data_IF_337075672887
#
_entry.id   IF_337075672887
#
_cell.length_a   1.000
_cell.length_b   1.000
_cell.length_c   1.000
_cell.angle_alpha   90.00
_cell.angle_beta   90.00
_cell.angle_gamma   90.00
#
_symmetry.space_group_name_H-M   'P 1'
#
loop_
_entity.id
_entity.type
_entity.pdbx_description
1 polymer ?
#
# COMPACT_ATOMS: atom_id res chain seq x y z
N UNK A 1 25.19 -1.19 14.90
CA UNK A 1 24.39 -0.02 15.60
C UNK A 1 24.85 0.58 17.26
N UNK A 2 25.18 -0.75 18.15
CA UNK A 2 25.70 -0.27 19.11
C UNK A 2 26.91 0.61 19.09
N UNK A 3 28.07 -0.43 18.77
CA UNK A 3 29.21 0.37 18.04
C UNK A 3 29.17 2.01 17.60
N UNK A 4 28.32 1.80 16.67
CA UNK A 4 28.66 3.33 15.80
C UNK A 4 28.03 4.30 16.35
N UNK A 5 27.41 4.02 17.67
CA UNK A 5 26.93 5.19 18.54
C UNK A 5 27.33 4.79 19.69
N UNK A 6 28.22 4.17 20.31
CA UNK A 6 29.13 3.89 21.62
C UNK A 6 28.20 3.64 22.34
N UNK A 7 27.31 2.74 22.50
CA UNK A 7 25.95 2.51 23.37
C UNK A 7 26.80 1.32 24.19
N UNK A 8 27.13 1.87 25.71
CA UNK A 8 27.08 0.65 26.66
C UNK A 8 26.28 -0.85 26.57
N UNK A 9 24.98 -0.44 26.70
CA UNK A 9 23.44 -1.32 26.58
C UNK A 9 22.64 -1.37 25.68
N UNK A 10 22.42 -1.89 25.46
CA UNK A 10 20.97 -1.78 24.01
C UNK A 10 19.96 -2.39 24.93
N UNK A 11 19.37 -1.35 24.22
CA UNK A 11 18.27 -0.86 24.87
C UNK A 11 16.84 -1.67 23.96
N UNK A 12 15.57 -1.53 24.01
CA UNK A 12 14.12 -2.47 23.50
C UNK A 12 14.55 -1.11 22.03
N UNK A 13 14.47 -0.07 22.43
CA UNK A 13 14.43 1.61 21.14
C UNK A 13 15.83 1.32 20.11
N UNK A 14 16.81 0.93 20.91
CA UNK A 14 18.05 1.06 20.01
C UNK A 14 18.12 -0.26 18.66
N UNK A 15 17.04 -1.30 19.10
CA UNK A 15 16.89 -2.62 18.52
C UNK A 15 16.00 -2.21 17.22
N UNK A 16 14.78 -1.64 17.95
CA UNK A 16 13.33 -1.12 17.13
C UNK A 16 14.12 -0.06 16.14
N UNK A 17 15.47 1.26 16.76
CA UNK A 17 15.85 2.13 15.67
C UNK A 17 16.53 1.02 14.66
N UNK A 18 17.25 0.31 14.73
CA UNK A 18 17.88 -1.02 14.15
C UNK A 18 17.12 -1.40 12.92
N UNK A 19 16.00 -2.05 13.53
CA UNK A 19 15.27 -2.66 12.36
C UNK A 19 14.76 -1.76 11.58
N UNK A 20 14.19 -0.23 11.94
CA UNK A 20 13.83 0.83 11.19
C UNK A 20 14.87 1.10 10.11
N UNK A 21 15.82 0.69 10.52
CA UNK A 21 17.14 1.29 9.64
C UNK A 21 17.13 0.42 8.48
N UNK A 22 17.47 -0.81 8.11
CA UNK A 22 17.62 -2.09 7.88
C UNK A 22 16.10 -2.29 6.79
N UNK A 23 14.64 -1.81 7.88
CA UNK A 23 13.67 -2.42 6.80
C UNK A 23 13.10 -1.04 5.87
N UNK A 24 12.66 0.15 6.47
CA UNK A 24 12.24 1.35 6.08
C UNK A 24 13.73 2.63 5.45
N UNK A 25 14.77 2.37 6.62
CA UNK A 25 15.80 3.80 5.66
C UNK A 25 16.17 4.11 6.81
N UNK A 26 17.35 4.98 6.50
CA UNK A 26 17.66 5.88 7.20
C UNK A 26 16.34 7.10 7.29
N UNK A 27 16.36 7.45 8.74
CA UNK A 27 15.70 8.86 8.62
C UNK A 27 16.13 10.23 7.87
N UNK A 28 15.35 10.94 7.05
CA UNK A 28 15.62 12.13 7.11
C UNK A 28 16.43 13.11 8.69
N UNK A 29 17.63 13.55 8.12
CA UNK A 29 18.25 14.66 9.28
C UNK A 29 17.30 15.95 9.35
N UNK A 30 16.75 16.51 8.53
CA UNK A 30 16.14 17.64 7.56
C UNK A 30 14.49 17.60 7.42
N UNK A 31 14.01 18.11 8.19
CA UNK A 31 12.25 18.27 7.51
C UNK A 31 12.41 19.68 6.87
N UNK A 32 12.18 19.41 5.64
CA UNK A 32 12.03 20.68 4.46
C UNK A 32 10.53 20.35 3.85
N UNK A 33 9.39 19.93 3.84
CA UNK A 33 8.43 19.38 3.37
C UNK A 33 7.55 20.72 4.48
N UNK A 34 6.36 21.07 2.95
CA UNK A 34 5.31 22.12 3.84
C UNK A 34 4.35 21.37 4.66
N UNK A 35 3.96 21.96 5.72
CA UNK A 35 2.37 21.64 6.07
C UNK A 35 1.55 20.97 5.59
N UNK A 36 0.84 21.32 4.39
CA UNK A 36 -0.07 21.09 3.61
C UNK A 36 0.66 19.29 2.94
N UNK A 37 1.99 19.22 2.82
CA UNK A 37 2.59 17.53 2.64
C UNK A 37 2.62 16.71 3.71
N UNK A 38 2.99 17.69 4.76
CA UNK A 38 2.96 16.95 6.10
C UNK A 38 1.17 16.42 6.55
N UNK A 39 0.58 17.22 6.44
CA UNK A 39 -0.83 16.63 6.18
C UNK A 39 -1.00 15.84 5.78
N UNK A 40 -1.06 15.73 4.53
CA UNK A 40 -1.23 14.84 3.53
C UNK A 40 -0.71 13.19 3.62
N UNK A 41 0.63 13.05 4.12
CA UNK A 41 0.97 12.53 4.44
C UNK A 41 0.66 11.47 5.73
N UNK A 42 0.41 12.63 6.56
CA UNK A 42 -0.76 11.71 7.86
C UNK A 42 -2.20 11.44 7.59
N UNK A 43 -2.46 11.81 6.99
CA UNK A 43 -3.50 11.30 6.43
C UNK A 43 -3.79 10.16 5.58
N UNK A 44 -2.78 9.93 4.51
CA UNK A 44 -2.30 8.72 4.28
C UNK A 44 -2.28 7.61 5.31
N UNK A 45 -1.18 7.57 5.96
CA UNK A 45 -0.70 6.68 6.96
C UNK A 45 -1.81 6.57 7.75
N UNK A 46 -3.09 7.58 8.18
CA UNK A 46 -3.61 7.26 9.21
C UNK A 46 -4.71 6.27 8.67
N UNK A 47 -4.86 6.47 7.18
CA UNK A 47 -5.96 5.56 6.66
C UNK A 47 -5.24 4.16 6.40
N UNK A 48 -4.30 3.50 6.26
CA UNK A 48 -3.41 2.36 6.25
C UNK A 48 -3.69 2.01 7.85
N UNK A 49 -4.19 3.00 8.99
CA UNK A 49 -3.62 2.64 10.37
C UNK A 49 -5.43 2.56 10.68
N UNK A 50 -5.76 2.98 10.21
CA UNK A 50 -7.39 2.73 10.34
C UNK A 50 -7.73 1.50 10.38
N UNK A 51 -7.60 1.01 8.66
CA UNK A 51 -7.95 -0.22 7.90
C UNK A 51 -7.53 -1.04 8.67
N UNK A 52 -6.08 -1.29 9.11
CA UNK A 52 -5.20 -2.13 9.81
C UNK A 52 -5.73 -2.43 11.35
N UNK A 53 -6.65 -1.20 12.19
CA UNK A 53 -6.74 -1.83 13.37
C UNK A 53 -8.25 -2.42 12.64
N UNK A 54 -8.60 -1.98 11.99
CA UNK A 54 -10.76 -2.32 11.99
C UNK A 54 -10.30 -3.57 11.68
N UNK A 55 -9.21 -4.14 10.71
CA UNK A 55 -8.70 -5.58 10.58
C UNK A 55 -8.01 -6.29 11.49
N UNK A 56 -8.01 -5.66 12.95
CA UNK A 56 -7.35 -6.46 13.67
C UNK A 56 -7.12 -7.78 14.28
N UNK A 57 -8.08 -8.64 13.45
CA UNK A 57 -8.19 -10.25 13.45
C UNK A 57 -7.06 -10.49 12.51
N UNK A 58 -6.45 -10.16 11.64
CA UNK A 58 -5.17 -10.16 10.86
C UNK A 58 -4.05 -9.52 10.81
N UNK A 59 -4.37 -8.33 11.77
CA UNK A 59 -2.72 -7.43 11.57
C UNK A 59 -3.01 -6.53 13.60
N UNK A 60 -1.46 -6.59 13.96
CA UNK A 60 -0.92 -5.82 14.57
C UNK A 60 -0.36 -4.73 14.18
N UNK A 61 -1.01 -3.19 14.16
CA UNK A 61 -0.28 -2.28 13.84
C UNK A 61 0.54 -1.85 15.34
N UNK A 62 2.30 -1.85 14.67
CA UNK A 62 3.13 -1.61 15.28
C UNK A 62 3.61 -0.10 15.83
N UNK A 63 3.74 0.85 14.82
CA UNK A 63 4.17 1.80 14.60
C UNK A 63 3.50 2.91 13.41
N UNK A 64 3.36 3.65 13.74
CA UNK A 64 2.79 4.95 12.50
C UNK A 64 3.95 5.99 12.81
N UNK A 65 4.55 6.70 11.66
CA UNK A 65 5.06 7.55 11.68
C UNK A 65 4.91 8.68 10.32
N UNK A 66 5.13 9.91 10.85
CA UNK A 66 4.74 10.85 9.32
C UNK A 66 6.27 11.21 8.77
N UNK A 67 7.78 10.46 9.39
CA UNK A 67 9.16 10.93 9.59
C UNK A 67 9.50 10.65 7.96
N UNK A 68 10.08 11.70 7.17
CA UNK A 68 10.04 10.96 6.19
C UNK A 68 11.84 10.77 6.54
N UNK A 69 11.91 9.67 5.31
CA UNK A 69 13.38 8.48 5.14
C UNK A 69 13.95 9.32 4.09
N UNK A 70 15.76 8.98 3.98
CA UNK A 70 16.34 9.21 2.75
C UNK A 70 15.74 8.20 1.68
N UNK A 71 15.18 7.44 1.79
CA UNK A 71 14.48 7.08 0.53
C UNK A 71 13.41 7.62 -0.05
N UNK A 72 12.92 8.42 -0.06
CA UNK A 72 12.04 8.96 0.02
C UNK A 72 10.68 9.08 -0.01
N UNK A 73 10.44 7.83 1.01
CA UNK A 73 9.16 7.73 2.01
C UNK A 73 8.95 8.99 2.81
N UNK A 74 7.93 9.46 2.76
CA UNK A 74 7.02 10.50 3.61
C UNK A 74 6.37 10.27 4.65
N UNK A 75 6.52 8.76 5.43
CA UNK A 75 5.56 8.06 6.63
C UNK A 75 6.05 6.89 6.11
N UNK A 76 5.38 6.22 7.17
CA UNK A 76 5.43 4.72 7.36
C UNK A 76 4.07 4.13 8.26
N UNK A 77 3.59 3.11 7.86
CA UNK A 77 2.86 2.20 9.09
C UNK A 77 3.35 1.34 8.89
N UNK A 78 3.97 0.52 9.75
CA UNK A 78 4.16 -0.55 10.36
C UNK A 78 3.38 -1.51 10.88
N UNK A 79 2.32 -2.60 10.64
CA UNK A 79 1.82 -3.21 10.93
C UNK A 79 2.46 -5.15 10.36
N UNK A 80 1.99 -6.25 11.58
CA UNK A 80 2.43 -7.40 11.01
C UNK A 80 1.71 -8.18 11.14
N UNK A 81 1.32 -9.17 10.32
CA UNK A 81 0.56 -10.22 10.16
C UNK A 81 0.42 -10.89 11.19
N UNK A 82 -0.95 -11.47 11.94
CA UNK A 82 -0.74 -12.18 12.74
C UNK A 82 -0.25 -13.86 12.14
N UNK A 83 0.54 -14.85 13.34
CA UNK A 83 1.33 -16.06 12.80
C UNK A 83 0.31 -16.74 12.16
N UNK A 84 -0.73 -17.15 13.01
CA UNK A 84 -2.08 -17.56 12.29
C UNK A 84 -1.92 -17.75 10.56
N UNK A 85 -1.99 -16.52 10.33
CA UNK A 85 -2.26 -15.95 8.67
C UNK A 85 -1.08 -15.76 7.68
N UNK A 86 0.25 -15.67 8.80
CA UNK A 86 1.49 -15.85 7.77
C UNK A 86 1.98 -17.58 7.11
N UNK A 87 1.47 -18.70 7.83
CA UNK A 87 1.92 -19.54 7.23
C UNK A 87 0.80 -20.52 6.24
N UNK A 88 -0.57 -19.77 6.78
CA UNK A 88 -1.78 -20.14 5.74
C UNK A 88 -2.59 -18.68 5.17
N UNK A 89 -2.18 -17.64 4.19
CA UNK A 89 -2.66 -17.14 3.96
C UNK A 89 -4.69 -17.84 3.79
N UNK A 90 -5.48 -16.78 4.27
CA UNK A 90 -7.01 -17.04 3.70
C UNK A 90 -7.48 -16.01 2.94
N UNK A 91 -8.68 -16.71 2.26
CA UNK A 91 -9.19 -15.52 1.40
C UNK A 91 -9.52 -14.54 2.25
N UNK A 92 -10.08 -14.45 3.11
CA UNK A 92 -10.37 -12.92 3.83
C UNK A 92 -9.33 -11.85 4.22
N UNK A 93 -8.43 -12.77 4.90
CA UNK A 93 -7.17 -12.35 4.87
C UNK A 93 -6.42 -11.53 3.74
N UNK A 94 -6.43 -12.18 2.56
CA UNK A 94 -5.98 -11.37 1.42
C UNK A 94 -6.48 -10.31 0.83
N UNK A 95 -8.07 -10.02 1.48
CA UNK A 95 -8.89 -9.30 0.63
C UNK A 95 -8.62 -8.54 1.84
N UNK A 96 -8.71 -8.06 3.21
CA UNK A 96 -8.64 -7.13 4.14
C UNK A 96 -7.16 -6.59 3.81
N UNK A 97 -6.17 -7.67 3.37
CA UNK A 97 -4.47 -6.86 3.27
C UNK A 97 -4.81 -5.90 1.70
N UNK A 98 -5.40 -6.26 1.02
CA UNK A 98 -5.80 -5.47 0.04
C UNK A 98 -6.67 -4.35 0.28
N UNK A 99 -7.28 -4.46 1.08
CA UNK A 99 -8.03 -3.01 1.16
C UNK A 99 -7.62 -2.03 2.29
N UNK A 100 -6.83 -2.65 3.07
CA UNK A 100 -5.49 -2.13 3.59
C UNK A 100 -4.13 -0.88 2.75
N UNK A 101 -4.30 -2.02 2.40
CA UNK A 101 -2.91 -1.54 1.19
C UNK A 101 -3.62 -0.47 0.47
N UNK A 102 -4.47 -0.25 0.30
CA UNK A 102 -5.65 0.98 -0.31
C UNK A 102 -5.89 2.12 0.46
N UNK A 103 -5.55 1.69 1.60
CA UNK A 103 -6.22 3.20 2.46
C UNK A 103 -5.50 3.98 2.45
N UNK A 104 -4.22 4.19 2.48
CA UNK A 104 -3.33 5.61 2.08
C UNK A 104 -4.70 6.09 0.66
N UNK A 105 -4.38 5.24 -0.32
CA UNK A 105 -4.99 6.61 -1.40
C UNK A 105 -6.27 7.09 -1.18
N UNK A 106 -7.19 6.00 0.14
CA UNK A 106 -8.30 6.72 -0.04
C UNK A 106 -9.04 7.20 0.74
N UNK A 107 -7.84 7.66 2.19
CA UNK A 107 -7.76 9.09 2.62
C UNK A 107 -6.96 9.84 2.11
N UNK A 108 -6.45 10.09 0.83
CA UNK A 108 -5.94 11.49 0.06
C UNK A 108 -7.03 12.11 -0.65
N UNK A 109 -7.97 11.09 -1.17
CA UNK A 109 -9.25 11.37 -2.15
C UNK A 109 -10.11 12.26 -1.13
N UNK A 110 -10.23 11.37 0.34
CA UNK A 110 -11.12 11.69 1.57
C UNK A 110 -10.74 13.45 2.08
N UNK A 111 -9.44 13.57 2.09
CA UNK A 111 -9.16 15.05 2.85
C UNK A 111 -9.01 15.82 1.45
N UNK A 112 -9.14 15.24 0.11
CA UNK A 112 -9.19 16.17 -1.09
C UNK A 112 -10.54 16.72 -1.26
N UNK A 113 -11.32 15.90 -1.27
CA UNK A 113 -12.70 16.45 -0.99
C UNK A 113 -13.38 16.60 -0.08
N UNK A 114 -13.15 16.77 0.81
CA UNK A 114 -13.18 17.76 1.94
C UNK A 114 -12.85 18.82 1.99
N UNK A 115 -11.64 19.43 1.80
CA UNK A 115 -11.32 20.40 0.95
C UNK A 115 -11.65 21.09 -0.19
N UNK A 116 -11.84 20.41 -1.24
CA UNK A 116 -13.00 21.04 -2.36
C UNK A 116 -14.34 21.64 -1.72
N UNK A 117 -14.86 20.66 -0.73
CA UNK A 117 -16.40 21.05 -0.21
C UNK A 117 -16.56 22.29 0.45
N UNK A 118 -15.08 22.55 1.14
CA UNK A 118 -14.97 23.73 2.28
C UNK A 118 -15.25 24.99 1.07
N UNK A 119 -14.75 24.77 -0.11
CA UNK A 119 -14.32 25.92 -0.63
C UNK A 119 -15.99 27.05 -1.19
N UNK A 120 -16.03 28.14 -0.97
CA UNK A 120 -17.49 29.40 -1.12
C UNK A 120 -17.96 28.37 -2.82
N UNK A 121 -19.09 28.70 -2.82
CA UNK A 121 -19.75 28.07 -4.26
C UNK A 121 -19.53 29.42 -4.82
N UNK A 122 -19.49 30.46 -4.65
CA UNK A 122 -19.19 31.92 -5.27
C UNK A 122 -18.02 32.28 -5.65
N UNK A 123 -16.94 31.33 -5.45
CA UNK A 123 -15.74 31.12 -5.91
C UNK A 123 -15.69 31.25 -7.83
N UNK A 124 -14.95 32.06 -8.43
CA UNK A 124 -15.04 31.91 -10.23
C UNK A 124 -13.71 31.24 -9.87
N UNK A 125 -14.02 29.65 -10.97
CA UNK A 125 -13.51 28.54 -11.13
C UNK A 125 -12.09 28.57 -11.63
N UNK A 126 -11.46 29.75 -12.38
CA UNK A 126 -10.18 30.58 -13.12
C UNK A 126 -9.74 30.80 -12.25
N UNK A 127 -10.22 31.33 -10.60
CA UNK A 127 -8.90 31.70 -9.57
C UNK A 127 -9.08 29.83 -8.61
N UNK A 128 -10.04 29.66 -8.87
CA UNK A 128 -9.64 28.52 -8.03
C UNK A 128 -8.89 27.49 -8.66
N UNK A 129 -8.30 27.58 -9.71
CA UNK A 129 -7.33 26.89 -11.11
C UNK A 129 -6.50 27.37 -10.20
N UNK A 130 -5.85 28.60 -9.81
CA UNK A 130 -4.62 29.16 -9.45
C UNK A 130 -4.61 29.38 -7.90
N UNK A 131 -5.40 28.98 -6.95
CA UNK A 131 -5.81 28.90 -5.70
C UNK A 131 -6.23 27.54 -4.54
N UNK A 132 -6.24 26.77 -5.80
CA UNK A 132 -6.34 25.04 -5.62
C UNK A 132 -5.12 25.15 -4.76
N UNK A 133 -5.11 25.45 -3.88
CA UNK A 133 -3.58 24.81 -2.83
C UNK A 133 -3.04 23.99 -3.33
N UNK A 134 -1.66 23.43 -2.96
CA UNK A 134 -1.09 22.49 -2.77
C UNK A 134 -1.27 20.89 -2.78
N UNK A 135 -2.69 20.78 -2.65
CA UNK A 135 -3.62 19.79 -1.63
C UNK A 135 -4.07 19.52 -2.92
N UNK A 136 -3.59 18.40 -3.78
CA UNK A 136 -3.85 17.31 -4.76
C UNK A 136 -3.45 15.81 -4.30
N UNK A 137 -4.33 14.81 -4.84
CA UNK A 137 -4.25 13.87 -5.22
C UNK A 137 -2.67 13.11 -5.66
N UNK A 138 -1.86 12.34 -5.07
CA UNK A 138 0.09 12.44 -5.10
C UNK A 138 -0.07 11.09 -5.61
N UNK A 139 1.12 10.68 -5.89
CA UNK A 139 1.37 9.68 -6.78
C UNK A 139 2.49 8.87 -5.50
N UNK A 140 2.21 9.73 -4.35
CA UNK A 140 2.94 9.07 -3.20
C UNK A 140 2.20 7.58 -3.03
N UNK A 141 0.77 7.13 -3.61
CA UNK A 141 0.47 5.88 -3.55
C UNK A 141 0.83 4.62 -4.61
N UNK A 142 2.11 5.26 -5.10
CA UNK A 142 2.44 4.07 -6.34
C UNK A 142 3.01 2.87 -5.78
N UNK A 143 3.47 2.73 -4.77
CA UNK A 143 4.29 1.09 -3.68
C UNK A 143 3.02 0.55 -3.43
N UNK A 144 1.90 1.67 -2.90
CA UNK A 144 0.36 1.07 -2.14
C UNK A 144 -0.28 0.09 -3.55
N UNK A 145 -0.38 0.83 -4.87
CA UNK A 145 -1.33 0.53 -5.86
C UNK A 145 -0.50 -0.55 -6.93
N UNK A 146 0.82 -0.69 -6.41
CA UNK A 146 1.01 -1.92 -7.14
C UNK A 146 1.61 -3.42 -6.27
N UNK A 147 1.56 -3.12 -4.75
CA UNK A 147 1.13 -4.36 -3.96
C UNK A 147 -0.22 -4.60 -3.89
N UNK A 148 -1.37 -3.28 -3.70
CA UNK A 148 -2.69 -4.04 -4.44
C UNK A 148 -3.21 -5.04 -5.34
N UNK A 149 -2.25 -4.40 -6.62
CA UNK A 149 -2.65 -5.13 -7.81
C UNK A 149 -1.37 -6.47 -7.68
N UNK A 150 -0.73 -6.93 -6.98
CA UNK A 150 0.08 -7.92 -6.83
C UNK A 150 -0.91 -8.43 -6.13
N UNK A 151 -0.97 -8.24 -4.49
CA UNK A 151 -1.99 -9.22 -3.81
C UNK A 151 -3.95 -9.07 -5.12
N UNK A 152 -3.99 -8.40 -5.87
CA UNK A 152 -5.50 -8.94 -6.53
C UNK A 152 -5.10 -10.31 -7.45
N UNK A 153 -3.84 -9.70 -8.05
CA UNK A 153 -3.10 -11.02 -8.66
C UNK A 153 -3.15 -12.18 -8.56
N UNK A 154 -2.68 -12.10 -7.29
CA UNK A 154 -2.52 -13.50 -6.48
C UNK A 154 -4.02 -13.95 -5.90
N UNK A 155 -4.79 -13.38 -5.44
CA UNK A 155 -5.66 -13.83 -5.42
C UNK A 155 -6.54 -14.18 -6.61
N UNK A 156 -6.46 -13.62 -7.43
CA UNK A 156 -7.41 -14.22 -8.62
C UNK A 156 -6.61 -15.69 -8.92
N UNK A 157 -5.35 -15.70 -9.71
CA UNK A 157 -4.93 -16.32 -10.74
C UNK A 157 -3.97 -17.04 -9.99
N UNK A 158 -3.19 -17.07 -8.92
CA UNK A 158 -2.84 -17.94 -7.77
C UNK A 158 -3.25 -18.95 -7.07
N UNK A 159 -4.10 -18.13 -6.02
CA UNK A 159 -4.72 -19.42 -5.58
C UNK A 159 -6.37 -19.48 -5.90
N UNK A 160 -6.53 -19.20 -6.75
CA UNK A 160 -8.69 -19.63 -7.33
C UNK A 160 -9.09 -19.14 -6.43
N UNK A 161 -8.76 -18.04 -6.23
CA UNK A 161 -10.52 -17.42 -5.15
C UNK A 161 -11.14 -17.01 -5.49
N UNK A 162 -11.74 -16.59 -6.81
CA UNK A 162 -12.81 -16.20 -7.38
C UNK A 162 -13.29 -17.14 -9.01
N UNK A 163 -13.16 -17.92 -8.71
CA UNK A 163 -13.61 -19.41 -9.36
C UNK A 163 -13.08 -19.60 -10.70
N UNK A 164 -12.00 -18.37 -11.53
CA UNK A 164 -11.84 -18.69 -12.71
C UNK A 164 -11.19 -19.64 -12.93
N UNK A 165 -11.65 -20.78 -12.64
CA UNK A 165 -10.95 -22.14 -12.59
C UNK A 165 -9.68 -22.34 -12.18
N UNK A 166 -9.51 -23.84 -11.24
CA UNK A 166 -8.10 -24.10 -10.58
C UNK A 166 -6.43 -24.13 -11.85
N UNK A 167 -6.41 -23.29 -12.52
CA UNK A 167 -5.70 -23.02 -13.31
C UNK A 167 -4.09 -22.62 -12.56
N UNK A 168 -3.23 -23.08 -12.70
CA UNK A 168 -2.15 -22.85 -12.18
C UNK A 168 -1.41 -21.69 -13.55
N UNK A 169 -1.53 -20.45 -12.61
CA UNK A 169 -1.55 -19.53 -13.53
C UNK A 169 0.33 -18.76 -12.92
N UNK A 170 0.83 -19.36 -12.11
CA UNK A 170 2.04 -19.17 -11.70
C UNK A 170 2.89 -19.00 -13.00
N UNK A 171 3.33 -17.91 -13.76
CA UNK A 171 4.68 -17.95 -14.61
C UNK A 171 5.46 -18.11 -13.32
N UNK A 172 6.11 -19.49 -13.84
CA UNK A 172 7.55 -19.48 -12.73
C UNK A 172 8.20 -18.83 -13.50
N UNK A 173 8.43 -18.18 -12.99
CA UNK A 173 9.93 -17.09 -13.05
C UNK A 173 11.48 -18.05 -12.92
N UNK A 174 11.12 -18.98 -13.70
CA UNK A 174 12.58 -20.23 -13.40
C UNK A 174 14.28 -19.26 -14.34
N UNK A 175 14.51 -19.52 -13.49
CA UNK A 175 16.06 -19.07 -13.92
C UNK A 175 16.87 -19.34 -15.49
N UNK A 176 16.12 -19.91 -16.18
CA UNK A 176 16.67 -20.32 -17.03
C UNK A 176 15.78 -20.42 -18.85
N UNK A 177 16.16 -18.90 -19.00
CA UNK A 177 16.02 -18.32 -20.37
C UNK A 177 15.85 -19.24 -21.53
N UNK A 178 16.24 -20.12 -21.69
CA UNK A 178 17.02 -21.39 -22.78
C UNK A 178 15.89 -21.97 -23.01
N UNK A 179 14.89 -22.43 -21.64
CA UNK A 179 14.11 -23.39 -21.84
C UNK A 179 12.94 -23.12 -22.03
N UNK A 180 12.47 -22.16 -21.84
CA UNK A 180 11.00 -21.45 -21.60
C UNK A 180 10.65 -20.96 -23.47
N UNK A 181 12.07 -20.39 -23.95
CA UNK A 181 12.09 -20.14 -25.59
C UNK A 181 12.16 -21.49 -26.40
N UNK A 182 12.43 -22.75 -26.25
CA UNK A 182 12.48 -23.99 -26.41
C UNK A 182 10.77 -24.66 -26.54
N UNK A 183 10.10 -23.95 -24.89
CA UNK A 183 9.24 -25.14 -24.79
C UNK A 183 7.92 -23.95 -24.91
N UNK A 184 7.48 -23.11 -25.93
CA UNK A 184 6.38 -22.71 -26.29
C UNK A 184 6.05 -21.89 -25.78
N UNK A 185 6.14 -20.48 -25.29
CA UNK A 185 5.08 -19.67 -24.95
C UNK A 185 3.92 -19.33 -23.70
N UNK A 186 3.78 -18.84 -22.68
CA UNK A 186 2.57 -18.29 -21.89
C UNK A 186 1.71 -19.19 -22.12
N UNK A 187 1.60 -20.78 -21.60
CA UNK A 187 0.39 -21.93 -21.76
C UNK A 187 -0.99 -21.18 -21.37
N UNK A 188 -0.98 -19.71 -20.86
CA UNK A 188 -2.50 -19.30 -20.74
C UNK A 188 -3.07 -18.33 -21.78
N UNK A 189 -4.15 -19.16 -22.83
CA UNK A 189 -4.77 -18.02 -23.56
C UNK A 189 -5.04 -17.03 -23.72
N UNK A 190 -5.01 -15.89 -24.75
CA UNK A 190 -4.97 -13.91 -24.55
C UNK A 190 -6.83 -14.23 -23.86
N UNK A 191 -7.88 -14.77 -23.89
CA UNK A 191 -8.67 -14.57 -23.69
C UNK A 191 -8.75 -15.59 -21.79
N UNK A 192 -8.13 -16.16 -21.57
CA UNK A 192 -7.93 -16.02 -20.21
C UNK A 192 -7.32 -15.37 -19.20
N UNK A 193 -6.35 -14.73 -20.18
CA UNK A 193 -5.69 -13.28 -19.50
C UNK A 193 -6.38 -12.37 -19.54
N UNK A 194 -7.48 -12.04 -20.51
CA UNK A 194 -8.41 -10.72 -20.27
C UNK A 194 -8.94 -10.94 -19.58
N UNK A 195 -9.57 -12.25 -18.52
CA UNK A 195 -10.75 -12.40 -18.12
C UNK A 195 -10.05 -11.90 -16.55
N UNK A 196 -9.17 -12.89 -16.41
CA UNK A 196 -8.25 -12.61 -15.46
C UNK A 196 -7.82 -10.77 -14.68
N UNK A 197 -7.54 -10.19 -15.72
CA UNK A 197 -7.27 -8.90 -15.58
C UNK A 197 -8.36 -8.10 -14.77
N UNK A 198 -9.42 -8.74 -15.88
CA UNK A 198 -10.83 -7.72 -15.64
C UNK A 198 -11.07 -7.86 -14.11
N UNK A 199 -10.89 -9.51 -13.63
CA UNK A 199 -11.35 -9.82 -12.49
C UNK A 199 -10.45 -8.96 -11.37
N UNK A 200 -8.85 -9.01 -11.27
CA UNK A 200 -8.13 -7.94 -10.44
C UNK A 200 -8.45 -6.60 -10.85
N UNK A 201 -8.89 -6.09 -11.77
CA UNK A 201 -9.65 -4.58 -11.66
C UNK A 201 -10.44 -4.77 -10.81
N UNK A 202 -12.01 -5.33 -10.97
CA UNK A 202 -13.09 -5.14 -10.06
C UNK A 202 -12.64 -5.67 -8.83
N UNK A 203 -12.11 -6.42 -8.44
CA UNK A 203 -11.51 -6.38 -6.99
C UNK A 203 -10.51 -5.73 -6.06
N UNK A 204 -10.13 -5.01 -6.98
CA UNK A 204 -9.35 -3.68 -6.94
C UNK A 204 -10.49 -2.17 -6.64
N UNK A 205 -11.06 -2.25 -7.40
CA UNK A 205 -12.12 -1.73 -7.26
C UNK A 205 -12.65 -1.69 -6.37
N UNK A 206 -13.10 -3.07 -5.93
CA UNK A 206 -14.06 -2.72 -4.63
C UNK A 206 -13.55 -3.46 -3.40
N UNK A 207 -12.62 -3.87 -3.36
CA UNK A 207 -11.79 -3.23 -2.04
C UNK A 207 -11.04 -1.73 -1.80
N UNK A 208 -11.15 -0.54 -3.42
CA UNK A 208 -11.12 0.52 -2.73
C UNK A 208 -12.13 1.25 -2.48
N UNK A 209 -12.85 0.91 -3.25
CA UNK A 209 -14.42 1.20 -2.49
C UNK A 209 -14.80 0.64 -1.30
N UNK A 210 -14.65 0.07 -1.02
CA UNK A 210 -14.75 -0.74 0.67
C UNK A 210 -13.77 -0.21 1.67
N UNK A 211 -12.72 0.33 1.55
CA UNK A 211 -11.54 1.23 1.72
C UNK A 211 -12.15 3.17 1.86
N UNK A 212 -12.46 3.74 0.70
CA UNK A 212 -12.99 4.81 0.79
C UNK A 212 -14.32 4.99 1.39
N UNK A 213 -15.10 3.87 1.95
CA UNK A 213 -16.40 4.19 2.29
C UNK A 213 -16.45 3.80 4.29
N UNK A 214 -15.07 3.57 4.63
CA UNK A 214 -14.72 2.96 6.13
C UNK A 214 -14.34 4.70 6.52
N UNK A 215 -13.27 5.10 5.72
CA UNK A 215 -12.31 6.49 5.58
C UNK A 215 -13.64 7.53 5.96
#
# INVERSE_FOLDING_TARGET
YSVRNNLTEITYSNIVDAYEKITIGLPSSVENRGDDVIELVAYHEAGHTLLALLFSEFFDVKRVTINANKGGAGGYTLFTTKEKYQSLPTKKYLLANLIVALGGRAAEVVLYENYQSSIPSNYDNSEVFYNITDLDITTGASADLQQANSIARQYVAQFGFDMIGLYDSSSSSKPFLGRDMAMGGDKMSDDTKKIIDCKVTELVEYAYNTAYEII
#
